data_IF_096232165791
#
_entry.id   IF_096232165791
#
_cell.length_a   1.000
_cell.length_b   1.000
_cell.length_c   1.000
_cell.angle_alpha   90.00
_cell.angle_beta   90.00
_cell.angle_gamma   90.00
#
_symmetry.space_group_name_H-M   'P 1'
#
loop_
_entity.id
_entity.type
_entity.pdbx_description
1 polymer ?
#
# COMPACT_ATOMS: atom_id res chain seq x y z
N UNK A 1 23.53 -40.15 77.55
CA UNK A 1 24.50 -40.64 75.66
C UNK A 1 22.96 -40.24 74.89
N UNK A 2 22.86 -39.39 74.13
CA UNK A 2 22.14 -39.30 73.19
C UNK A 2 23.02 -38.23 72.15
N UNK A 3 23.02 -38.76 70.94
CA UNK A 3 23.76 -38.05 69.58
C UNK A 3 23.00 -36.82 68.94
N UNK A 4 24.00 -35.60 68.78
CA UNK A 4 23.75 -34.54 67.74
C UNK A 4 23.52 -35.21 66.99
N UNK A 5 22.53 -35.55 65.57
CA UNK A 5 22.53 -35.48 64.36
C UNK A 5 22.56 -34.08 63.55
N UNK A 6 23.99 -34.09 63.34
CA UNK A 6 24.49 -32.81 62.17
C UNK A 6 23.82 -33.36 60.74
N UNK A 7 22.73 -32.43 60.00
CA UNK A 7 22.66 -32.02 58.46
C UNK A 7 23.30 -31.22 58.48
N UNK A 8 24.22 -32.14 57.29
CA UNK A 8 24.85 -30.78 56.28
C UNK A 8 24.12 -30.51 55.37
N UNK A 9 23.53 -29.10 54.58
CA UNK A 9 23.15 -28.83 53.76
C UNK A 9 24.04 -29.00 52.61
N UNK A 10 23.44 -30.35 52.10
CA UNK A 10 23.56 -29.95 50.04
C UNK A 10 23.16 -28.82 49.49
N UNK A 11 24.39 -28.05 49.25
CA UNK A 11 24.56 -27.05 48.73
C UNK A 11 24.60 -27.47 47.06
N UNK A 12 23.65 -27.65 46.05
CA UNK A 12 23.31 -28.09 44.90
C UNK A 12 23.99 -26.73 44.41
N UNK A 13 24.75 -27.28 43.27
CA UNK A 13 25.80 -26.10 42.03
C UNK A 13 24.64 -26.55 41.29
N UNK A 14 23.24 -25.29 40.70
CA UNK A 14 22.98 -25.70 39.61
C UNK A 14 23.79 -24.95 38.56
N UNK A 15 24.29 -25.85 37.44
CA UNK A 15 25.25 -25.14 36.39
C UNK A 15 23.78 -24.81 35.83
N UNK A 16 24.44 -23.29 35.15
CA UNK A 16 23.72 -22.60 34.62
C UNK A 16 24.23 -22.60 32.93
N UNK A 17 23.42 -23.94 32.09
CA UNK A 17 24.37 -23.95 30.90
C UNK A 17 24.05 -23.01 30.27
N UNK A 18 24.84 -21.91 29.47
CA UNK A 18 23.92 -21.00 28.63
C UNK A 18 22.92 -21.60 27.15
N UNK A 19 22.03 -21.29 27.25
CA UNK A 19 20.91 -21.14 26.31
C UNK A 19 21.36 -20.80 25.03
N UNK A 20 21.71 -22.06 23.47
CA UNK A 20 21.63 -21.47 22.70
C UNK A 20 21.33 -20.30 21.97
N UNK A 21 21.85 -19.09 21.95
CA UNK A 21 20.80 -18.13 20.94
C UNK A 21 20.35 -18.92 19.46
N UNK A 22 19.38 -19.22 19.33
CA UNK A 22 18.79 -19.61 17.85
C UNK A 22 18.63 -18.41 17.24
N UNK A 23 19.88 -18.40 16.43
CA UNK A 23 19.55 -17.23 15.13
C UNK A 23 18.63 -17.83 14.29
N UNK A 24 17.39 -16.67 14.17
CA UNK A 24 16.70 -16.77 12.32
C UNK A 24 17.20 -17.00 11.91
N UNK A 25 16.23 -17.78 11.31
CA UNK A 25 16.19 -18.00 9.99
C UNK A 25 16.57 -16.96 8.90
N UNK A 26 17.92 -17.19 7.87
CA UNK A 26 18.14 -15.52 7.08
C UNK A 26 16.58 -15.51 6.54
N UNK A 27 16.97 -14.18 6.44
CA UNK A 27 15.32 -13.30 5.32
C UNK A 27 15.28 -14.19 4.18
N UNK A 28 14.57 -14.60 3.45
CA UNK A 28 14.42 -14.68 1.91
C UNK A 28 13.94 -13.22 1.32
N UNK A 29 14.09 -11.73 1.12
CA UNK A 29 13.99 -11.67 0.55
C UNK A 29 13.37 -11.06 -0.88
N UNK A 30 13.66 -12.10 -1.91
CA UNK A 30 13.50 -12.21 -2.83
C UNK A 30 11.68 -13.01 -2.83
N UNK A 31 12.01 -14.04 -1.96
CA UNK A 31 10.17 -14.77 -1.83
C UNK A 31 9.24 -13.64 -1.11
N UNK A 32 9.97 -12.58 -0.25
CA UNK A 32 8.71 -12.10 0.46
C UNK A 32 8.28 -10.47 -0.54
N UNK A 33 9.63 -10.46 -1.40
CA UNK A 33 8.88 -9.44 -2.45
C UNK A 33 7.95 -10.06 -3.18
N UNK A 34 8.11 -11.20 -4.09
CA UNK A 34 7.05 -11.78 -4.71
C UNK A 34 5.60 -11.87 -3.65
N UNK A 35 5.49 -12.54 -2.54
CA UNK A 35 4.48 -12.88 -1.85
C UNK A 35 3.75 -11.42 -1.74
N UNK A 36 4.30 -10.42 -1.42
CA UNK A 36 3.69 -9.16 -1.07
C UNK A 36 3.50 -8.54 -2.09
N UNK A 37 3.98 -8.40 -3.27
CA UNK A 37 3.76 -8.06 -4.53
C UNK A 37 2.48 -8.89 -4.83
N UNK A 38 2.08 -10.22 -4.62
CA UNK A 38 0.51 -10.68 -4.97
C UNK A 38 -0.45 -10.39 -3.95
N UNK A 39 -0.19 -10.11 -2.75
CA UNK A 39 -1.08 -9.36 -1.63
C UNK A 39 -1.36 -7.94 -1.08
N UNK A 40 -0.11 -7.16 -1.96
CA UNK A 40 -0.69 -5.89 -1.61
C UNK A 40 -1.44 -5.11 -2.65
N UNK A 41 -2.50 -4.51 -2.51
CA UNK A 41 -2.83 -3.30 -3.05
C UNK A 41 -2.40 -2.55 -4.15
N UNK A 42 -2.93 -3.00 -5.48
CA UNK A 42 -2.02 -2.22 -6.60
C UNK A 42 -2.76 -1.58 -7.11
N UNK A 43 -1.60 -0.15 -7.10
CA UNK A 43 -2.48 1.10 -7.80
C UNK A 43 -2.41 1.06 -9.11
N UNK A 44 -3.47 0.61 -10.26
CA UNK A 44 -3.84 0.95 -11.20
C UNK A 44 -4.24 2.22 -11.80
N UNK A 45 -4.08 3.14 -12.11
CA UNK A 45 -2.69 3.64 -12.64
C UNK A 45 -1.86 3.65 -11.28
N UNK A 46 -0.57 3.22 -11.40
CA UNK A 46 0.38 3.92 -9.82
C UNK A 46 0.38 5.23 -9.55
N UNK A 47 0.74 5.57 -8.21
CA UNK A 47 0.28 6.53 -7.85
C UNK A 47 1.92 7.32 -7.68
N UNK A 48 1.72 8.94 -7.63
CA UNK A 48 3.22 9.83 -7.32
C UNK A 48 2.91 9.17 -6.11
N UNK A 49 4.49 9.79 -5.42
CA UNK A 49 4.76 10.18 -4.56
C UNK A 49 6.04 11.05 -4.08
N UNK A 50 6.39 12.08 -3.13
CA UNK A 50 7.13 12.25 -3.02
C UNK A 50 7.79 11.91 -1.47
N UNK A 51 9.16 11.77 -1.14
CA UNK A 51 10.10 11.55 0.11
C UNK A 51 10.12 12.67 0.80
N UNK A 52 9.43 12.32 2.51
CA UNK A 52 9.40 13.13 2.91
C UNK A 52 10.30 12.49 4.29
N UNK A 53 10.37 13.81 5.24
CA UNK A 53 11.36 13.31 6.47
C UNK A 53 12.65 13.63 6.35
N UNK A 54 13.92 13.35 6.84
CA UNK A 54 14.76 13.50 6.99
C UNK A 54 15.93 12.30 6.34
N UNK A 55 17.30 12.43 6.26
CA UNK A 55 18.34 11.33 5.61
C UNK A 55 17.77 10.58 4.68
N UNK A 56 18.30 9.66 4.46
CA UNK A 56 18.75 8.72 3.10
C UNK A 56 17.45 8.30 3.86
N UNK A 57 16.51 7.32 2.45
CA UNK A 57 15.35 5.90 2.71
C UNK A 57 15.63 5.65 1.75
N UNK A 58 16.70 4.16 2.44
CA UNK A 58 17.16 2.91 1.42
C UNK A 58 16.30 2.52 0.75
N UNK A 59 16.40 1.96 -0.64
CA UNK A 59 15.79 0.69 -0.96
C UNK A 59 15.92 -0.52 -0.69
N UNK A 60 14.89 -1.20 -0.14
CA UNK A 60 15.21 -2.56 0.04
C UNK A 60 14.74 -3.63 -1.26
N UNK A 61 14.81 -5.04 -0.95
CA UNK A 61 14.82 -6.47 -2.43
C UNK A 61 13.54 -6.29 -2.06
N UNK A 62 13.14 -6.57 -0.96
CA UNK A 62 11.56 -7.29 -0.34
C UNK A 62 11.44 -5.98 1.21
N UNK A 63 10.01 -6.19 1.47
CA UNK A 63 9.43 -5.52 2.37
C UNK A 63 10.19 -5.99 3.90
N UNK A 64 11.57 -5.92 4.05
CA UNK A 64 11.66 -6.05 5.36
C UNK A 64 12.97 -5.44 5.61
N UNK A 65 13.04 -4.92 6.82
CA UNK A 65 14.42 -4.21 6.93
C UNK A 65 15.99 -4.83 7.07
N UNK A 66 15.63 -6.05 6.78
CA UNK A 66 16.94 -7.48 6.69
C UNK A 66 17.41 -6.97 4.76
N UNK A 67 16.45 -6.63 4.48
CA UNK A 67 16.27 -6.72 3.05
C UNK A 67 16.93 -5.11 2.25
N UNK A 68 17.92 -4.48 3.18
CA UNK A 68 18.30 -3.54 3.19
C UNK A 68 19.21 -3.41 1.81
N UNK A 69 19.21 -2.06 1.06
CA UNK A 69 20.25 -1.74 -0.09
C UNK A 69 21.28 -1.00 0.54
N UNK A 70 22.41 -0.86 0.94
CA UNK A 70 23.26 0.47 0.80
C UNK A 70 23.86 0.87 0.36
N UNK A 71 23.45 0.93 -1.03
CA UNK A 71 24.18 1.53 -1.74
C UNK A 71 22.96 1.96 -2.53
N UNK A 72 21.83 1.80 -2.62
CA UNK A 72 20.72 2.84 -3.18
C UNK A 72 19.70 3.31 -2.43
N UNK A 73 19.35 4.50 -2.25
CA UNK A 73 18.47 5.42 -1.66
C UNK A 73 17.37 6.49 -2.23
N UNK A 74 16.73 6.98 -1.75
CA UNK A 74 16.37 8.39 -2.06
C UNK A 74 16.30 9.35 -0.78
N UNK A 75 16.12 10.62 -1.00
CA UNK A 75 16.28 11.65 -0.24
C UNK A 75 15.00 12.39 -0.45
N UNK A 76 14.99 13.37 0.88
CA UNK A 76 13.70 13.88 0.72
C UNK A 76 13.54 14.88 -0.74
N UNK A 77 12.25 14.73 -1.09
CA UNK A 77 12.07 15.71 -2.28
C UNK A 77 11.92 15.05 -3.76
N UNK A 78 12.71 13.57 -3.85
CA UNK A 78 12.94 12.60 -4.79
C UNK A 78 11.29 12.26 -4.97
N UNK A 79 10.93 12.07 -6.27
CA UNK A 79 9.32 11.83 -6.84
C UNK A 79 9.75 10.39 -6.64
N UNK A 80 8.84 9.44 -6.84
CA UNK A 80 8.93 8.01 -6.90
C UNK A 80 7.57 7.43 -7.80
N UNK A 81 7.10 6.57 -8.34
CA UNK A 81 6.34 5.85 -8.85
C UNK A 81 5.86 4.77 -8.01
N UNK A 82 4.56 5.17 -7.68
CA UNK A 82 3.92 3.77 -6.46
C UNK A 82 3.12 2.84 -7.06
N UNK A 83 3.66 1.77 -6.89
CA UNK A 83 2.47 0.00 -7.36
C UNK A 83 1.92 -0.31 -6.64
N UNK A 84 1.97 -0.49 -5.28
CA UNK A 84 1.24 -1.29 -4.71
C UNK A 84 2.11 -0.40 -2.96
N UNK A 85 0.80 -0.83 -1.47
CA UNK A 85 1.13 -0.44 -0.63
C UNK A 85 0.87 -2.04 0.11
N UNK A 86 1.54 -2.61 1.01
CA UNK A 86 0.90 -3.45 2.02
C UNK A 86 0.84 -3.05 2.71
N UNK A 87 0.51 -4.42 4.06
CA UNK A 87 -0.42 -3.74 4.92
C UNK A 87 0.71 -3.80 6.23
N UNK A 88 1.67 -4.15 5.92
CA UNK A 88 2.91 -3.88 7.06
C UNK A 88 3.89 -2.59 6.67
N UNK A 89 3.06 -1.84 5.95
CA UNK A 89 3.37 -0.08 5.67
C UNK A 89 4.78 0.04 4.76
N UNK A 90 5.02 -1.07 4.00
CA UNK A 90 5.72 -0.86 2.96
C UNK A 90 4.97 -0.71 1.96
N UNK A 91 6.11 -0.03 0.99
CA UNK A 91 5.91 0.89 -0.74
C UNK A 91 6.47 0.00 -1.58
N UNK A 92 5.84 -0.66 -2.89
CA UNK A 92 7.12 -1.10 -3.82
C UNK A 92 7.12 0.03 -4.68
N UNK A 93 7.62 0.79 -5.25
CA UNK A 93 8.85 1.58 -5.58
C UNK A 93 9.09 1.66 -7.32
N UNK A 94 9.33 2.93 -8.03
CA UNK A 94 10.07 2.86 -9.25
C UNK A 94 10.84 4.60 -8.71
N UNK A 95 11.96 4.66 -8.60
CA UNK A 95 12.41 5.65 -9.03
C UNK A 95 13.34 5.49 -10.31
N UNK A 96 13.02 7.11 -10.91
CA UNK A 96 14.10 7.30 -11.71
C UNK A 96 15.42 8.42 -11.69
N UNK A 97 16.27 7.53 -11.73
CA UNK A 97 17.74 8.90 -10.97
C UNK A 97 17.77 9.94 -12.04
N UNK A 98 18.91 10.44 -12.13
CA UNK A 98 18.66 12.03 -12.58
C UNK A 98 19.49 11.67 -13.50
N UNK A 99 20.31 10.58 -13.92
CA UNK A 99 21.09 9.81 -15.04
C UNK A 99 19.64 9.02 -16.31
N UNK A 100 18.56 9.04 -15.37
CA UNK A 100 17.49 8.10 -16.67
C UNK A 100 17.30 6.82 -15.87
N UNK A 101 18.38 6.02 -15.32
CA UNK A 101 17.89 4.81 -14.60
C UNK A 101 17.12 4.45 -13.90
N UNK A 102 16.63 3.51 -13.96
CA UNK A 102 15.52 3.34 -13.13
C UNK A 102 15.84 2.08 -12.30
N UNK A 103 14.78 2.64 -10.57
CA UNK A 103 15.40 1.40 -9.82
C UNK A 103 14.36 0.96 -8.88
N UNK A 104 13.78 -0.16 -8.80
CA UNK A 104 12.52 -0.68 -8.21
C UNK A 104 12.83 -1.31 -6.87
N UNK A 105 12.24 -1.26 -6.18
CA UNK A 105 12.64 -1.49 -4.37
C UNK A 105 11.17 -1.57 -3.90
N UNK A 106 11.37 -2.13 -2.68
CA UNK A 106 10.54 -1.22 -1.28
C UNK A 106 10.79 -0.12 -0.73
N UNK A 107 10.09 0.39 -0.14
CA UNK A 107 10.63 1.08 0.62
C UNK A 107 9.32 1.74 2.59
N UNK A 108 9.50 2.25 3.19
CA UNK A 108 8.50 2.32 4.09
C UNK A 108 7.81 3.27 4.07
N UNK A 109 6.49 2.88 3.78
CA UNK A 109 5.14 4.14 3.34
C UNK A 109 4.78 5.31 3.82
N UNK A 110 5.59 5.13 5.15
CA UNK A 110 5.55 6.62 6.31
C UNK A 110 6.07 7.64 5.52
N UNK A 111 7.29 7.30 5.03
CA UNK A 111 8.41 8.67 4.68
C UNK A 111 7.40 8.93 3.21
N UNK A 112 7.10 8.37 2.29
CA UNK A 112 6.18 8.95 1.09
C UNK A 112 4.68 9.77 1.84
N UNK A 113 5.10 10.86 0.86
CA UNK A 113 3.96 11.54 0.41
C UNK A 113 2.94 11.22 -0.39
N UNK A 114 1.90 10.64 -0.61
CA UNK A 114 1.40 9.68 -1.55
C UNK A 114 0.73 11.05 -2.39
N UNK A 115 0.26 10.98 -3.43
CA UNK A 115 -0.06 11.94 -4.24
C UNK A 115 -1.29 11.12 -5.47
N UNK A 116 -1.34 11.88 -6.67
CA UNK A 116 -2.46 11.73 -7.73
C UNK A 116 -1.69 10.05 -8.24
N UNK A 117 -2.41 9.90 -9.32
CA UNK A 117 -1.74 8.92 -10.14
C UNK A 117 -0.98 9.47 -11.18
N UNK A 118 0.13 8.41 -11.40
CA UNK A 118 0.87 8.59 -11.98
C UNK A 118 0.84 9.01 -13.55
N UNK A 119 0.86 10.19 -14.34
CA UNK A 119 0.68 10.65 -15.58
C UNK A 119 -0.53 10.93 -15.62
N UNK A 120 -1.54 11.06 -14.56
CA UNK A 120 -2.84 11.82 -14.59
C UNK A 120 -3.01 12.94 -14.04
N UNK A 121 -4.06 13.89 -14.89
CA UNK A 121 -3.80 14.91 -14.27
C UNK A 121 -4.18 15.31 -13.18
N UNK A 122 -3.93 16.51 -12.63
CA UNK A 122 -3.81 16.95 -11.25
C UNK A 122 -5.49 17.07 -10.56
N UNK A 123 -6.17 16.44 -10.82
CA UNK A 123 -7.13 16.72 -10.49
C UNK A 123 -8.18 17.60 -9.49
N UNK A 124 -9.58 18.42 -9.04
CA UNK A 124 -10.07 18.19 -7.61
C UNK A 124 -10.28 17.60 -7.21
N UNK A 125 -10.30 17.32 -5.81
CA UNK A 125 -10.47 16.18 -4.92
C UNK A 125 -12.30 15.65 -5.45
N UNK A 126 -13.51 16.18 -5.35
CA UNK A 126 -14.55 16.41 -6.22
C UNK A 126 -14.34 15.16 -7.32
N UNK A 127 -14.00 15.99 -8.04
CA UNK A 127 -13.40 15.01 -9.66
C UNK A 127 -13.14 13.83 -9.49
N UNK A 128 -12.42 13.25 -8.48
CA UNK A 128 -11.22 12.26 -8.62
C UNK A 128 -12.08 11.21 -8.17
N UNK A 129 -12.86 11.41 -6.76
CA UNK A 129 -13.81 10.74 -6.00
C UNK A 129 -15.28 10.48 -7.13
N UNK A 130 -15.47 11.51 -7.90
CA UNK A 130 -16.80 10.80 -8.65
C UNK A 130 -16.01 9.85 -9.87
N UNK A 131 -14.90 9.46 -10.38
CA UNK A 131 -13.94 8.93 -11.32
C UNK A 131 -14.20 7.91 -10.82
N UNK A 132 -13.88 7.22 -9.89
CA UNK A 132 -13.34 6.72 -8.61
C UNK A 132 -15.10 5.93 -8.14
N UNK A 133 -15.76 6.42 -8.11
CA UNK A 133 -17.27 5.51 -7.56
C UNK A 133 -18.07 5.84 -8.82
N UNK A 134 -17.78 6.34 -9.87
CA UNK A 134 -18.25 5.90 -11.47
C UNK A 134 -17.77 4.20 -11.67
N UNK A 135 -16.28 4.12 -11.69
CA UNK A 135 -15.78 2.84 -11.97
C UNK A 135 -16.02 1.60 -10.63
N UNK A 136 -16.70 2.40 -9.72
CA UNK A 136 -17.13 1.47 -8.71
C UNK A 136 -18.75 0.73 -9.00
N UNK A 137 -19.46 2.09 -9.77
CA UNK A 137 -20.75 1.37 -9.96
C UNK A 137 -21.00 0.33 -11.14
N UNK A 138 -19.86 0.94 -12.13
CA UNK A 138 -19.48 -0.15 -13.43
C UNK A 138 -19.17 -1.74 -12.95
N UNK A 139 -18.62 -1.59 -11.95
CA UNK A 139 -17.96 -2.63 -11.31
C UNK A 139 -19.18 -3.53 -11.01
N UNK A 140 -20.07 -2.94 -9.98
CA UNK A 140 -20.50 -3.18 -9.15
C UNK A 140 -21.90 -3.72 -10.04
N UNK A 141 -22.86 -2.92 -11.17
CA UNK A 141 -23.29 -3.20 -12.25
C UNK A 141 -23.24 -4.10 -13.15
N UNK A 142 -21.95 -4.32 -13.25
CA UNK A 142 -22.02 -5.50 -14.45
C UNK A 142 -21.72 -6.78 -13.62
N UNK A 143 -21.55 -6.79 -12.33
CA UNK A 143 -21.46 -8.41 -12.19
C UNK A 143 -22.74 -9.47 -11.80
N UNK A 144 -22.33 -10.69 -11.74
CA UNK A 144 -23.57 -11.97 -11.85
C UNK A 144 -23.82 -11.99 -10.58
N UNK A 145 -25.28 -11.77 -10.17
CA UNK A 145 -26.39 -12.27 -9.27
C UNK A 145 -26.42 -14.16 -9.43
N UNK A 146 -25.18 -14.65 -8.74
CA UNK A 146 -25.37 -15.93 -9.26
C UNK A 146 -26.12 -17.12 -7.90
N UNK A 147 -26.71 -16.10 -6.57
CA UNK A 147 -27.18 -16.66 -5.97
C UNK A 147 -27.86 -15.12 -5.07
N UNK A 148 -28.98 -15.94 -4.06
CA UNK A 148 -29.42 -14.58 -3.21
C UNK A 148 -28.63 -13.72 -2.45
N UNK A 149 -28.26 -14.30 -1.42
CA UNK A 149 -26.74 -13.73 -1.12
C UNK A 149 -26.19 -12.56 -1.75
N UNK A 150 -25.44 -13.33 -2.82
CA UNK A 150 -24.76 -11.91 -3.84
C UNK A 150 -25.47 -11.31 -4.27
N UNK A 151 -26.88 -11.51 -4.85
CA UNK A 151 -28.10 -10.25 -5.45
C UNK A 151 -28.07 -9.28 -4.40
N UNK A 152 -28.35 -9.49 -2.83
CA UNK A 152 -28.51 -8.48 -1.87
C UNK A 152 -27.42 -7.97 -1.88
N UNK A 153 -26.34 -7.94 -1.70
CA UNK A 153 -24.83 -7.87 -1.37
C UNK A 153 -24.66 -6.50 -3.22
N UNK A 154 -24.62 -6.85 -4.00
CA UNK A 154 -24.60 -6.38 -5.52
C UNK A 154 -26.22 -5.18 -5.57
N UNK A 155 -27.25 -5.43 -5.09
CA UNK A 155 -28.34 -4.59 -4.98
C UNK A 155 -28.30 -3.32 -3.80
N UNK A 156 -27.31 -3.57 -2.70
CA UNK A 156 -26.95 -2.64 -1.78
C UNK A 156 -25.66 -1.85 -2.38
N UNK A 157 -24.37 -2.34 -2.82
CA UNK A 157 -23.60 -1.98 -3.34
C UNK A 157 -24.31 -0.52 -4.46
N UNK A 158 -24.91 -1.19 -5.90
CA UNK A 158 -25.21 -0.68 -6.63
C UNK A 158 -26.23 0.95 -6.40
N UNK A 159 -27.13 0.59 -5.36
CA UNK A 159 -27.83 1.92 -4.41
C UNK A 159 -26.77 2.59 -4.02
N UNK A 160 -25.79 2.08 -3.59
CA UNK A 160 -24.67 2.85 -2.89
C UNK A 160 -23.68 3.77 -3.58
N UNK A 161 -23.28 3.48 -4.29
CA UNK A 161 -22.58 4.01 -5.87
C UNK A 161 -23.46 4.48 -7.15
N UNK A 162 -24.54 4.05 -7.42
CA UNK A 162 -24.95 3.87 -8.30
C UNK A 162 -26.12 5.47 -8.54
N UNK A 163 -26.61 5.49 -7.13
CA UNK A 163 -27.74 6.03 -7.04
C UNK A 163 -27.32 7.89 -6.95
N UNK A 164 -28.04 8.72 -8.23
CA UNK A 164 -27.73 10.31 -8.33
C UNK A 164 -26.97 10.37 -9.16
N UNK A 165 -26.01 9.34 -10.16
CA UNK A 165 -24.35 9.53 -10.48
C UNK A 165 -24.63 10.39 -12.04
N UNK A 166 -25.99 10.67 -12.96
CA UNK A 166 -26.22 11.13 -13.82
C UNK A 166 -26.12 12.88 -13.24
N UNK A 167 -27.33 12.90 -12.64
CA UNK A 167 -27.15 14.42 -12.00
C UNK A 167 -25.44 14.89 -11.30
N UNK A 168 -24.73 13.93 -10.49
CA UNK A 168 -23.31 14.40 -9.82
C UNK A 168 -22.47 14.43 -11.81
N UNK A 169 -22.45 13.69 -12.55
CA UNK A 169 -21.60 13.89 -13.64
C UNK A 169 -21.60 15.41 -14.15
N UNK A 170 -23.45 15.76 -14.91
CA UNK A 170 -23.97 16.86 -15.51
C UNK A 170 -23.35 17.88 -14.18
N UNK A 171 -23.95 17.94 -12.46
CA UNK A 171 -22.63 18.63 -11.96
C UNK A 171 -21.48 19.02 -12.34
N UNK A 172 -20.52 18.34 -12.17
CA UNK A 172 -19.30 18.66 -12.08
C UNK A 172 -18.63 18.96 -13.25
N UNK A 173 -19.11 18.49 -14.35
CA UNK A 173 -19.54 19.27 -15.92
C UNK A 173 -20.26 20.62 -15.91
N UNK A 174 -20.92 20.79 -15.24
CA UNK A 174 -21.08 22.59 -15.19
C UNK A 174 -20.44 23.38 -14.44
N UNK A 175 -19.75 22.58 -13.41
CA UNK A 175 -19.00 23.45 -12.57
C UNK A 175 -17.49 23.61 -12.32
N UNK A 176 -16.89 22.86 -13.98
CA UNK A 176 -16.08 22.51 -14.06
C UNK A 176 -15.56 23.14 -15.71
N UNK A 177 -16.67 23.43 -16.35
CA UNK A 177 -16.90 23.92 -18.07
C UNK A 177 -15.42 25.05 -17.90
N UNK A 178 -15.25 25.69 -17.32
CA UNK A 178 -13.82 26.67 -17.65
C UNK A 178 -12.39 25.70 -17.70
N UNK A 179 -12.38 24.39 -16.93
CA UNK A 179 -11.32 23.35 -16.62
C UNK A 179 -10.91 22.83 -17.81
N UNK A 180 -10.30 22.66 -19.12
CA UNK A 180 -9.94 21.30 -20.02
C UNK A 180 -9.84 20.31 -19.70
N UNK A 181 -8.69 20.05 -18.10
CA UNK A 181 -7.82 19.01 -18.17
C UNK A 181 -9.27 18.34 -17.12
N UNK A 182 -9.83 19.28 -16.25
CA UNK A 182 -11.34 18.16 -15.66
C UNK A 182 -12.18 17.40 -16.77
N UNK A 183 -11.82 18.73 -17.72
CA UNK A 183 -13.56 18.33 -18.87
C UNK A 183 -12.86 16.95 -19.33
N UNK A 184 -11.41 16.64 -19.74
CA UNK A 184 -11.03 16.12 -20.60
C UNK A 184 -11.24 14.77 -19.47
N UNK A 185 -10.55 14.77 -18.20
CA UNK A 185 -11.07 13.26 -17.52
C UNK A 185 -12.44 12.86 -17.49
N UNK A 186 -13.29 13.93 -17.55
CA UNK A 186 -14.82 13.61 -17.48
C UNK A 186 -15.35 13.38 -19.17
N UNK A 187 -15.31 13.58 -20.34
CA UNK A 187 -15.15 13.52 -21.49
C UNK A 187 -15.63 11.73 -21.28
N UNK A 188 -14.77 10.71 -21.02
CA UNK A 188 -15.23 9.43 -21.44
C UNK A 188 -15.88 8.74 -20.35
N UNK A 189 -16.85 9.18 -19.32
CA UNK A 189 -18.07 8.92 -18.00
C UNK A 189 -19.17 8.84 -19.23
N UNK A 190 -19.81 7.85 -19.04
CA UNK A 190 -21.09 7.99 -19.86
C UNK A 190 -22.30 7.82 -18.19
N UNK A 191 -23.27 8.35 -18.58
CA UNK A 191 -24.90 8.12 -18.12
C UNK A 191 -24.80 6.78 -17.53
N UNK A 192 -25.08 6.14 -16.18
CA UNK A 192 -25.37 4.95 -15.45
C UNK A 192 -26.50 5.15 -14.73
N UNK A 193 -27.85 5.78 -15.06
CA UNK A 193 -28.99 5.58 -13.81
C UNK A 193 -30.13 5.50 -15.61
#
# INVERSE_FOLDING_TARGET
>A
MDRALRLLPLCGLLSLLPLPAMASPPVDCAALSDNASLEAGQYRPPLEAKVIGEGRLHLHSGPDAACINKKLYVIPGDGLTVYASSDSGWAQIMYIAKDGEDYSGWVEEKRLQLGSHYGGPQLPGEVTTFIQRHEDCLHFAGEEAYDEERRAELEKAVNEVCVGHDRQLAALRSQYQDNPEVLQALEPLENLE
#
